data_IF_116102287415
#
_entry.id   IF_116102287415
#
_cell.length_a   1.000
_cell.length_b   1.000
_cell.length_c   1.000
_cell.angle_alpha   90.00
_cell.angle_beta   90.00
_cell.angle_gamma   90.00
#
_symmetry.space_group_name_H-M   'P 1'
#
loop_
_entity.id
_entity.type
_entity.pdbx_description
1 polymer ?
#
# COMPACT_ATOMS: atom_id res chain seq x y z
N UNK A 1 -1.37 57.98 -18.06
CA UNK A 1 -2.87 57.22 -18.90
C UNK A 1 -1.60 56.03 -19.50
N UNK A 2 -1.38 55.36 -18.75
CA UNK A 2 -2.40 53.70 -18.55
C UNK A 2 -2.03 52.49 -19.08
N UNK A 3 -0.88 51.58 -18.48
CA UNK A 3 -1.53 50.61 -18.35
C UNK A 3 -1.95 49.73 -20.01
N UNK A 4 -1.40 48.38 -19.93
CA UNK A 4 -1.11 47.29 -18.88
C UNK A 4 0.27 46.10 -19.70
N UNK A 5 0.45 45.29 -19.31
CA UNK A 5 1.18 44.13 -19.61
C UNK A 5 0.08 42.83 -20.40
N UNK A 6 0.45 42.49 -21.11
CA UNK A 6 -0.41 41.49 -21.55
C UNK A 6 0.90 40.47 -21.84
N UNK A 7 1.37 39.08 -21.14
CA UNK A 7 0.39 38.03 -20.78
C UNK A 7 0.14 36.96 -22.23
N UNK A 8 0.95 35.73 -22.32
CA UNK A 8 0.77 35.25 -21.28
C UNK A 8 2.17 34.03 -21.94
N UNK A 9 2.73 33.11 -21.04
CA UNK A 9 3.21 32.01 -20.66
C UNK A 9 4.10 31.04 -21.80
N UNK A 10 5.17 31.18 -21.49
CA UNK A 10 5.92 29.62 -21.71
C UNK A 10 4.80 28.55 -21.37
N UNK A 11 4.78 27.05 -22.44
CA UNK A 11 3.92 26.06 -21.89
C UNK A 11 5.73 25.32 -20.75
N UNK A 12 5.03 25.92 -19.64
CA UNK A 12 5.27 24.63 -18.56
C UNK A 12 5.14 23.95 -19.25
N UNK A 13 5.35 22.16 -19.25
CA UNK A 13 4.88 20.96 -18.84
C UNK A 13 4.09 21.10 -17.93
N UNK A 14 2.74 20.67 -17.96
CA UNK A 14 1.75 20.81 -16.77
C UNK A 14 3.25 20.17 -15.73
N UNK A 15 3.83 20.75 -14.67
CA UNK A 15 3.47 20.16 -13.08
C UNK A 15 2.21 20.18 -13.14
N UNK A 16 1.41 19.41 -12.89
CA UNK A 16 0.49 19.09 -12.17
C UNK A 16 0.93 18.15 -10.60
N UNK A 17 1.32 19.03 -9.88
CA UNK A 17 1.21 18.49 -8.84
C UNK A 17 -0.70 18.09 -8.59
N UNK A 18 -1.27 17.60 -8.77
CA UNK A 18 -2.49 16.75 -9.30
C UNK A 18 -2.03 15.42 -8.54
N UNK A 19 -2.74 15.78 -6.90
CA UNK A 19 -2.29 14.84 -5.83
C UNK A 19 -1.83 13.28 -6.36
N UNK A 20 -0.78 13.00 -5.84
CA UNK A 20 -0.19 11.28 -6.18
C UNK A 20 -1.81 10.48 -6.21
N UNK A 21 -2.06 10.38 -7.24
CA UNK A 21 -3.23 9.22 -6.97
C UNK A 21 -2.28 8.46 -6.09
N UNK A 22 -3.09 7.92 -4.99
CA UNK A 22 -2.44 7.24 -3.85
C UNK A 22 -2.82 6.10 -4.35
N UNK A 23 -1.61 5.51 -5.10
CA UNK A 23 -2.13 4.21 -5.41
C UNK A 23 -0.78 3.20 -4.67
N UNK A 24 -2.19 2.17 -4.45
CA UNK A 24 -1.88 1.15 -3.28
C UNK A 24 -0.29 0.75 -3.06
N UNK A 25 0.44 1.19 -1.89
CA UNK A 25 1.32 1.13 -1.89
C UNK A 25 1.38 0.30 -0.19
N UNK A 26 2.38 -0.53 -0.15
CA UNK A 26 3.10 -1.08 1.19
C UNK A 26 4.00 -0.45 2.19
N UNK A 27 4.20 0.39 3.09
CA UNK A 27 5.27 1.17 3.29
C UNK A 27 6.46 0.51 4.09
N UNK A 28 5.55 -0.55 5.48
CA UNK A 28 6.25 -1.26 5.87
C UNK A 28 5.62 -2.31 6.15
N UNK A 29 6.12 -3.39 6.71
CA UNK A 29 5.75 -5.20 7.39
C UNK A 29 6.57 -4.85 8.85
N UNK A 30 6.63 -5.16 9.90
CA UNK A 30 6.60 -5.05 11.08
C UNK A 30 5.75 -6.48 12.19
N UNK A 31 6.57 -7.24 12.97
CA UNK A 31 8.13 -7.50 12.23
C UNK A 31 7.94 -7.91 10.87
N UNK A 32 9.74 -7.55 9.88
CA UNK A 32 9.30 -7.94 8.96
C UNK A 32 10.19 -9.79 9.12
N UNK A 33 10.28 -10.28 10.03
CA UNK A 33 10.38 -11.90 10.26
C UNK A 33 9.85 -12.18 11.60
N UNK A 34 9.34 -13.83 11.24
CA UNK A 34 8.62 -14.08 12.83
C UNK A 34 8.53 -15.68 12.55
N UNK A 35 7.65 -16.75 13.42
CA UNK A 35 7.09 -17.84 13.40
C UNK A 35 5.73 -17.64 12.90
N UNK A 36 5.32 -18.92 12.48
CA UNK A 36 3.89 -18.95 12.44
C UNK A 36 3.00 -18.51 13.36
N UNK A 37 1.52 -17.76 13.19
CA UNK A 37 0.93 -17.61 14.38
C UNK A 37 1.23 -15.99 14.68
N UNK A 38 2.55 -15.38 14.96
CA UNK A 38 2.78 -14.15 15.55
C UNK A 38 2.02 -13.12 14.78
N UNK A 39 1.34 -12.02 15.35
CA UNK A 39 1.47 -10.74 15.37
C UNK A 39 2.09 -9.87 14.21
N UNK A 40 1.24 -9.50 12.96
CA UNK A 40 2.35 -8.33 12.18
C UNK A 40 1.58 -7.44 11.80
N UNK A 41 2.07 -6.45 11.87
CA UNK A 41 1.47 -4.97 11.54
C UNK A 41 1.96 -4.73 10.03
N UNK A 42 1.50 -4.48 8.75
CA UNK A 42 1.59 -4.16 7.61
C UNK A 42 0.78 -2.66 7.43
N UNK A 43 1.84 -1.31 7.43
CA UNK A 43 1.17 0.30 7.31
C UNK A 43 1.30 0.51 5.99
N UNK A 44 0.53 1.21 5.45
CA UNK A 44 0.61 1.48 3.81
C UNK A 44 -0.80 2.04 3.39
N UNK A 45 -0.40 2.81 1.66
CA UNK A 45 -1.90 3.01 1.55
C UNK A 45 -2.31 2.41 0.75
N UNK A 46 -3.55 2.02 1.66
CA UNK A 46 -4.14 0.32 1.66
C UNK A 46 -5.83 0.81 1.34
N UNK A 47 -6.73 0.11 0.61
CA UNK A 47 -7.83 0.48 0.70
C UNK A 47 -8.83 -0.81 1.16
N UNK A 48 -9.96 -0.27 1.50
CA UNK A 48 -11.38 -1.09 2.11
C UNK A 48 -11.41 -2.64 1.64
N UNK A 49 -11.74 -2.91 0.33
CA UNK A 49 -11.88 -4.03 -0.43
C UNK A 49 -10.59 -4.52 -1.16
N UNK A 50 -9.60 -5.05 -0.18
CA UNK A 50 -8.51 -5.95 -0.84
C UNK A 50 -8.09 -7.21 0.18
N UNK A 51 -7.74 -7.76 -0.69
CA UNK A 51 -6.29 -9.15 -1.03
C UNK A 51 -5.30 -9.19 -0.69
N UNK A 52 -4.94 -9.68 0.24
CA UNK A 52 -3.05 -9.75 1.13
C UNK A 52 -2.45 -11.13 0.07
N UNK A 53 -1.83 -10.97 -1.09
CA UNK A 53 -0.84 -12.20 -1.04
C UNK A 53 0.03 -12.16 -0.36
N UNK A 54 0.19 -13.42 0.48
CA UNK A 54 1.29 -13.87 1.24
C UNK A 54 2.01 -15.23 0.57
N UNK A 55 3.48 -14.89 0.07
CA UNK A 55 3.79 -15.73 -0.73
C UNK A 55 2.71 -16.03 -1.93
N UNK A 56 2.37 -17.63 -1.89
CA UNK A 56 2.03 -18.18 -2.94
C UNK A 56 0.20 -18.03 -2.67
N UNK A 57 -0.09 -17.81 -0.91
CA UNK A 57 -1.48 -17.88 -1.09
C UNK A 57 -2.41 -16.59 -0.89
N UNK A 58 -2.91 -16.21 -1.35
CA UNK A 58 -4.67 -14.86 -1.29
C UNK A 58 -5.53 -15.46 -0.03
N UNK A 59 -5.67 -14.09 0.74
CA UNK A 59 -6.01 -13.40 2.10
C UNK A 59 -6.83 -12.60 2.08
N UNK A 60 -8.14 -12.45 1.80
CA UNK A 60 -9.22 -11.38 1.75
C UNK A 60 -9.09 -10.49 3.32
N UNK A 61 -9.88 -9.50 3.26
CA UNK A 61 -10.25 -8.86 4.28
C UNK A 61 -10.61 -9.63 5.61
N UNK A 62 -11.59 -10.28 5.60
CA UNK A 62 -11.75 -11.28 7.06
C UNK A 62 -11.10 -12.08 7.73
N UNK A 63 -9.64 -11.93 7.26
CA UNK A 63 -8.10 -12.73 7.83
C UNK A 63 -7.45 -11.63 9.00
N UNK A 64 -8.09 -10.70 8.45
CA UNK A 64 -7.08 -9.38 9.49
C UNK A 64 -7.90 -8.74 10.03
N UNK A 65 -7.65 -7.55 10.53
CA UNK A 65 -8.15 -6.64 11.55
C UNK A 65 -7.35 -5.49 10.85
N UNK A 66 -8.12 -4.24 10.91
CA UNK A 66 -7.62 -2.73 10.09
C UNK A 66 -8.29 -2.37 9.15
N UNK A 67 -8.61 -0.95 9.02
CA UNK A 67 -10.05 -0.63 8.33
C UNK A 67 -9.53 0.82 7.57
N UNK A 68 -9.14 0.86 6.52
CA UNK A 68 -9.49 1.97 5.73
C UNK A 68 -10.55 2.79 5.95
N UNK A 69 -10.84 3.81 6.53
CA UNK A 69 -12.34 4.35 6.01
C UNK A 69 -11.47 5.40 5.43
N UNK A 70 -11.61 4.97 3.85
CA UNK A 70 -11.06 5.82 3.05
C UNK A 70 -9.48 6.14 2.23
N UNK A 71 -9.33 6.92 1.57
CA UNK A 71 -7.90 7.04 0.89
C UNK A 71 -6.78 7.90 1.42
N UNK A 72 -6.38 6.56 2.58
CA UNK A 72 -5.22 7.50 3.54
C UNK A 72 -3.98 6.17 3.70
N UNK A 73 -3.06 6.46 4.24
CA UNK A 73 -2.38 5.75 5.37
C UNK A 73 -3.43 4.50 5.83
N UNK A 74 -2.82 3.64 6.13
CA UNK A 74 -3.81 2.20 7.34
C UNK A 74 -2.67 1.54 7.69
N UNK A 75 -3.26 1.06 8.87
CA UNK A 75 -2.95 -0.20 9.57
C UNK A 75 -3.33 -1.15 9.39
N UNK A 76 -2.57 -2.70 9.26
CA UNK A 76 -3.70 -3.98 8.92
C UNK A 76 -2.77 -4.75 10.33
N UNK A 77 -3.37 -5.66 10.72
CA UNK A 77 -2.75 -6.70 11.59
C UNK A 77 -3.30 -7.83 11.53
N UNK A 78 -2.51 -8.95 11.50
CA UNK A 78 -3.21 -10.26 11.19
C UNK A 78 -2.02 -11.70 11.92
N UNK A 79 -1.72 -12.67 12.00
CA UNK A 79 -1.23 -13.85 12.35
C UNK A 79 -0.75 -14.14 11.33
N UNK A 80 0.43 -13.76 11.11
CA UNK A 80 1.76 -15.15 10.47
C UNK A 80 0.85 -16.12 10.09
N UNK A 81 0.40 -16.76 8.79
CA UNK A 81 0.11 -17.95 8.38
C UNK A 81 1.24 -18.89 8.83
N UNK A 82 0.97 -20.41 8.55
CA UNK A 82 1.74 -21.60 8.85
C UNK A 82 2.70 -21.27 7.07
N UNK A 83 4.44 -21.66 6.74
CA UNK A 83 4.85 -21.08 6.20
C UNK A 83 6.48 -21.34 6.36
N UNK A 84 7.65 -21.28 5.67
CA UNK A 84 8.74 -21.39 5.55
C UNK A 84 9.75 -20.52 4.49
N UNK A 85 10.74 -20.65 4.70
CA UNK A 85 11.49 -19.21 3.85
C UNK A 85 11.65 -18.01 4.16
N UNK A 86 11.71 -17.12 2.72
CA UNK A 86 11.33 -15.74 2.64
C UNK A 86 10.41 -15.84 1.76
N UNK A 87 9.65 -14.78 1.77
CA UNK A 87 8.14 -14.75 1.14
C UNK A 87 8.09 -13.47 0.49
N UNK A 88 7.42 -13.38 -0.44
CA UNK A 88 6.72 -11.60 -0.92
C UNK A 88 5.16 -11.68 -0.49
N UNK A 89 4.93 -10.06 -0.21
CA UNK A 89 3.69 -9.72 0.39
C UNK A 89 3.85 -8.40 0.01
N UNK A 90 2.00 -8.84 -0.72
CA UNK A 90 1.79 -8.02 -1.83
C UNK A 90 0.31 -7.78 -1.54
N UNK A 91 -0.07 -6.04 -1.34
CA UNK A 91 -1.76 -6.22 -1.44
C UNK A 91 -2.16 -5.92 -2.81
N UNK A 92 -3.17 -6.41 -2.83
CA UNK A 92 -4.11 -6.75 -4.28
C UNK A 92 -5.50 -5.74 -3.56
N UNK A 93 -6.09 -4.66 -5.08
CA UNK A 93 -7.36 -4.54 -5.14
C UNK A 93 -7.87 -4.78 -6.56
N UNK A 94 -9.16 -5.52 -6.99
CA UNK A 94 -9.21 -5.36 -8.00
C UNK A 94 -8.15 -5.87 -8.97
N UNK A 95 -7.77 -4.58 -10.01
CA UNK A 95 -6.34 -5.14 -11.18
C UNK A 95 -5.36 -4.29 -10.68
N UNK A 96 -5.25 -3.11 -8.86
CA UNK A 96 -4.57 -3.06 -8.96
C UNK A 96 -3.46 -3.32 -8.07
N UNK A 97 -2.12 -3.83 -7.64
CA UNK A 97 -1.42 -4.27 -7.05
C UNK A 97 -0.08 -3.17 -6.31
N UNK A 98 -0.16 -3.13 -5.23
CA UNK A 98 1.37 -2.75 -4.46
C UNK A 98 2.87 -3.01 -4.89
N UNK A 99 3.60 -2.52 -4.49
CA UNK A 99 4.93 -3.09 -4.11
C UNK A 99 5.31 -4.46 -3.98
N UNK A 100 6.47 -4.57 -3.91
CA UNK A 100 6.34 -6.43 -2.59
C UNK A 100 7.20 -5.67 -1.36
N UNK A 101 6.80 -6.29 -0.39
CA UNK A 101 7.96 -6.53 0.48
C UNK A 101 8.11 -8.10 0.98
N UNK A 102 9.22 -7.74 1.78
CA UNK A 102 9.24 -9.61 2.27
C UNK A 102 8.94 -9.59 3.60
N UNK A 103 9.07 -10.99 4.08
CA UNK A 103 8.61 -11.60 5.10
C UNK A 103 9.36 -12.89 5.01
N UNK A 104 10.55 -13.07 6.21
CA UNK A 104 11.15 -14.35 6.61
C UNK A 104 10.59 -15.08 7.84
N UNK A 105 10.38 -16.40 7.74
CA UNK A 105 10.22 -17.21 8.80
C UNK A 105 11.35 -17.70 9.10
N UNK A 106 11.35 -17.79 10.76
CA UNK A 106 12.60 -17.95 11.70
C UNK A 106 12.05 -18.77 12.70
#
# INVERSE_FOLDING_TARGET
>A
MDEAAGTYARLTPYHETKGRAMSLQIDSIDPASGRPGVEVTLTGTLLRTQTLRWGEEDWDETYWEGAASGNGTVEITFKVPPGAGTVQVVALNGNEQSNVVEFTYV
#
